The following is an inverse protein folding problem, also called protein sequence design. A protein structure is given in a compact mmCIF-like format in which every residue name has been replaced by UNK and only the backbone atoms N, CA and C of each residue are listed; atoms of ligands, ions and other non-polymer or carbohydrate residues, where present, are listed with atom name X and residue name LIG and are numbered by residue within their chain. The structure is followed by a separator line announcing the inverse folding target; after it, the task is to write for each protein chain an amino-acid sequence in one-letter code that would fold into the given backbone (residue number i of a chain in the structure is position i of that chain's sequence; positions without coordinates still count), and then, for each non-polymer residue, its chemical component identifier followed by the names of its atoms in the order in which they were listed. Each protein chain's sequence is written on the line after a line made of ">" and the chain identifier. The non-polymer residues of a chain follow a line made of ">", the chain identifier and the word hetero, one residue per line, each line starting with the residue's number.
data_IF_497344982954
#
_entry.id   IF_497344982954
#
_cell.length_a   1.000
_cell.length_b   1.000
_cell.length_c   1.000
_cell.angle_alpha   90.00
_cell.angle_beta   90.00
_cell.angle_gamma   90.00
#
_symmetry.space_group_name_H-M   'P 1'
#
loop_
_entity.id
_entity.type
_entity.pdbx_description
1 polymer ?
#
# COMPACT_ATOMS: atom_id res chain seq x y z
N UNK A 1 -22.00 44.78 20.36
CA UNK A 1 -21.45 43.15 20.63
C UNK A 1 -20.25 43.09 19.56
N UNK A 2 -19.41 42.58 20.40
CA UNK A 2 -18.05 41.96 19.84
C UNK A 2 -18.58 40.86 19.29
N UNK A 3 -17.76 40.27 18.00
CA UNK A 3 -17.76 39.38 16.96
C UNK A 3 -17.26 38.27 18.00
N UNK A 4 -17.68 37.20 18.25
CA UNK A 4 -16.84 36.16 19.21
C UNK A 4 -15.72 36.31 18.59
N UNK A 5 -14.59 35.84 19.74
CA UNK A 5 -13.32 36.00 19.46
C UNK A 5 -12.59 34.62 18.40
N UNK A 6 -13.38 33.32 18.49
CA UNK A 6 -12.92 32.39 17.46
C UNK A 6 -13.06 32.63 16.09
N UNK A 7 -13.86 33.53 15.27
CA UNK A 7 -13.15 34.00 13.95
C UNK A 7 -12.10 34.18 13.61
N UNK A 8 -11.31 34.82 14.53
CA UNK A 8 -9.96 35.49 14.32
C UNK A 8 -8.72 35.07 14.36
N UNK A 9 -8.70 33.74 14.89
CA UNK A 9 -7.49 32.71 15.53
C UNK A 9 -7.55 31.84 14.33
N UNK A 10 -6.68 32.36 13.41
CA UNK A 10 -5.88 31.51 12.53
C UNK A 10 -5.28 30.19 12.68
N UNK A 11 -5.60 29.21 13.06
CA UNK A 11 -5.06 27.80 13.26
C UNK A 11 -3.63 27.81 13.45
N UNK A 12 -2.95 27.83 14.57
CA UNK A 12 -1.25 27.92 14.33
C UNK A 12 -0.40 26.87 13.31
N UNK A 13 -1.33 25.72 13.08
CA UNK A 13 -0.83 24.53 12.50
C UNK A 13 -1.82 24.61 11.31
N UNK A 14 -1.02 24.72 9.61
CA UNK A 14 -1.73 24.41 9.07
C UNK A 14 -1.17 22.36 8.36
N UNK A 15 -1.66 22.02 8.07
CA UNK A 15 -1.89 20.41 7.51
C UNK A 15 -1.94 20.36 5.76
N UNK A 16 -1.00 19.90 5.15
CA UNK A 16 -1.22 19.81 3.66
C UNK A 16 -1.04 18.23 3.49
N UNK A 17 -1.57 17.88 2.29
CA UNK A 17 -1.27 16.56 1.47
C UNK A 17 -0.75 16.77 0.00
N UNK A 18 0.56 17.15 -0.55
CA UNK A 18 0.60 17.81 -1.18
C UNK A 18 1.74 16.88 -2.71
N UNK A 19 2.42 16.28 -2.28
CA UNK A 19 2.93 15.16 -3.25
C UNK A 19 2.63 13.75 -2.68
N UNK A 20 2.61 12.68 -4.00
CA UNK A 20 2.53 11.38 -4.04
C UNK A 20 3.70 10.73 -5.13
N UNK A 21 4.38 9.93 -4.14
CA UNK A 21 5.59 9.35 -4.67
C UNK A 21 5.30 7.20 -5.06
N UNK A 22 5.58 6.38 -5.53
CA UNK A 22 5.65 5.31 -5.67
C UNK A 22 6.47 4.55 -6.53
N UNK A 23 7.72 3.93 -5.71
CA UNK A 23 8.37 3.05 -6.10
C UNK A 23 7.93 2.07 -6.85
N UNK A 24 8.42 0.82 -7.88
CA UNK A 24 8.00 -0.26 -8.12
C UNK A 24 7.93 -1.49 -7.31
N UNK A 25 7.02 -2.11 -7.08
CA UNK A 25 6.72 -3.19 -5.82
C UNK A 25 6.65 -2.27 -4.38
N UNK A 26 6.12 -1.09 -4.09
CA UNK A 26 5.85 -0.49 -2.92
C UNK A 26 4.83 0.21 -3.23
N UNK A 27 4.20 0.25 -1.74
CA UNK A 27 3.20 1.03 -1.53
C UNK A 27 2.97 2.68 -2.37
N UNK A 28 1.91 3.04 -2.76
CA UNK A 28 2.19 4.25 -2.83
C UNK A 28 2.46 5.19 -1.65
N UNK A 29 3.48 6.01 -1.30
CA UNK A 29 3.14 7.16 -0.33
C UNK A 29 3.02 8.27 -0.73
N UNK A 30 2.52 9.26 0.28
CA UNK A 30 1.92 10.66 0.57
C UNK A 30 2.51 11.59 1.85
N UNK A 31 3.33 12.88 0.57
CA UNK A 31 3.58 13.64 1.70
C UNK A 31 2.75 14.36 2.46
N UNK A 32 2.76 14.31 3.98
CA UNK A 32 2.11 15.05 4.44
C UNK A 32 3.16 16.23 5.31
N UNK A 33 2.31 17.36 4.69
CA UNK A 33 3.16 18.65 5.14
C UNK A 33 2.77 19.00 6.39
N UNK A 34 3.44 19.51 7.60
CA UNK A 34 3.07 20.30 8.07
C UNK A 34 3.45 21.59 8.73
N UNK A 35 2.64 22.97 8.85
CA UNK A 35 3.73 24.08 9.15
C UNK A 35 2.93 24.80 10.37
N UNK A 36 3.40 24.93 11.34
CA UNK A 36 3.26 25.64 12.40
C UNK A 36 4.16 27.17 12.14
N UNK A 37 2.89 27.80 12.76
CA UNK A 37 3.44 29.58 12.84
C UNK A 37 2.77 29.67 14.31
N UNK A 38 4.41 29.45 15.21
CA UNK A 38 4.93 30.42 16.10
C UNK A 38 4.01 31.77 16.09
N UNK A 39 3.21 31.72 17.49
CA UNK A 39 2.88 33.06 17.63
C UNK A 39 3.66 34.21 18.15
N UNK A 40 3.88 35.36 18.18
CA UNK A 40 4.60 36.63 18.39
C UNK A 40 4.49 36.78 19.69
N UNK A 41 5.26 36.49 20.67
CA UNK A 41 5.51 36.93 22.01
C UNK A 41 5.83 38.52 21.83
N UNK A 42 6.31 39.33 20.77
CA UNK A 42 7.00 40.35 20.87
C UNK A 42 6.55 41.20 19.44
N UNK A 43 6.32 42.52 19.37
CA UNK A 43 5.91 43.05 17.96
C UNK A 43 7.24 43.38 16.62
N UNK A 44 8.40 43.15 16.81
CA UNK A 44 9.64 43.21 16.08
C UNK A 44 10.43 41.75 15.58
N UNK A 45 9.96 40.76 15.96
CA UNK A 45 10.37 39.58 15.53
C UNK A 45 9.79 38.83 14.51
N UNK A 46 11.07 38.10 13.59
CA UNK A 46 9.93 37.11 12.39
C UNK A 46 9.28 36.78 13.23
N UNK A 47 7.52 36.35 12.29
CA UNK A 47 7.26 34.87 12.67
C UNK A 47 8.13 33.79 12.51
N UNK A 48 8.02 33.15 13.71
CA UNK A 48 9.22 31.81 13.68
C UNK A 48 8.03 30.62 12.75
N UNK A 49 8.45 29.76 11.94
CA UNK A 49 7.82 28.91 11.33
C UNK A 49 8.59 27.67 11.40
N UNK A 50 8.21 26.47 11.82
CA UNK A 50 8.42 25.61 12.07
C UNK A 50 7.67 24.56 10.76
N UNK A 51 8.48 23.67 10.00
CA UNK A 51 8.00 22.96 8.61
C UNK A 51 8.44 21.52 9.02
N UNK A 52 7.63 20.36 8.90
CA UNK A 52 7.85 19.25 8.70
C UNK A 52 6.97 18.76 7.41
N UNK A 53 7.48 17.15 7.13
CA UNK A 53 7.11 16.34 6.06
C UNK A 53 7.26 14.94 6.71
N UNK A 54 6.02 14.20 6.91
CA UNK A 54 5.85 13.12 7.01
C UNK A 54 5.55 12.49 5.65
N UNK A 55 5.66 10.97 5.57
CA UNK A 55 5.60 9.96 4.41
C UNK A 55 4.75 8.97 4.85
N UNK A 56 3.16 9.30 4.38
CA UNK A 56 2.32 8.22 4.85
C UNK A 56 1.39 7.45 3.84
N UNK A 57 1.48 5.71 3.95
CA UNK A 57 0.38 5.24 2.57
C UNK A 57 -1.01 5.48 3.17
N UNK A 58 -1.45 5.21 2.16
CA UNK A 58 -3.16 5.17 2.17
C UNK A 58 -3.74 4.77 3.44
N UNK A 59 -3.42 3.40 3.73
CA UNK A 59 -3.47 2.29 4.71
C UNK A 59 -3.04 3.20 6.19
N UNK A 60 -2.19 3.86 6.57
CA UNK A 60 -2.13 4.69 7.34
C UNK A 60 -2.72 5.91 7.54
N UNK A 61 -3.18 6.45 6.60
CA UNK A 61 -4.79 7.22 6.74
C UNK A 61 -5.38 6.72 7.48
N UNK A 62 -6.11 5.27 6.78
CA UNK A 62 -7.19 4.90 6.66
C UNK A 62 -7.35 4.30 8.33
N UNK A 63 -6.21 3.85 8.53
CA UNK A 63 -5.82 3.73 10.29
C UNK A 63 -6.01 4.42 11.16
N UNK A 64 -5.50 5.56 10.96
CA UNK A 64 -5.77 7.70 11.44
C UNK A 64 -6.93 7.28 11.60
N UNK A 65 -7.70 7.42 10.39
CA UNK A 65 -9.47 7.58 10.47
C UNK A 65 -10.46 6.55 11.35
N UNK A 66 -9.74 5.40 11.45
CA UNK A 66 -10.64 4.33 12.24
C UNK A 66 -10.19 4.59 13.36
N UNK A 67 -8.51 5.13 14.22
CA UNK A 67 -8.66 5.69 15.52
C UNK A 67 -9.28 6.42 15.69
N UNK A 68 -9.66 7.33 14.93
CA UNK A 68 -10.42 9.16 15.26
C UNK A 68 -12.02 8.00 15.93
N UNK A 69 -12.27 7.63 15.00
CA UNK A 69 -13.97 6.99 14.94
C UNK A 69 -13.81 6.41 16.18
N UNK A 70 -12.64 5.05 16.79
CA UNK A 70 -12.98 3.87 17.64
C UNK A 70 -12.99 4.95 18.86
N UNK A 71 -12.35 5.94 19.14
CA UNK A 71 -12.72 6.99 20.38
C UNK A 71 -14.17 7.20 21.18
N UNK A 72 -14.68 6.17 21.34
CA UNK A 72 -16.13 6.69 21.40
C UNK A 72 -16.36 7.94 22.74
N UNK A 73 -15.80 7.71 23.62
CA UNK A 73 -15.71 8.76 24.50
C UNK A 73 -14.84 9.83 24.15
N UNK A 74 -14.32 10.26 22.90
CA UNK A 74 -13.98 11.60 22.32
C UNK A 74 -15.00 12.32 21.79
N UNK A 75 -14.80 13.76 21.59
CA UNK A 75 -15.79 14.48 20.73
C UNK A 75 -15.29 14.54 19.47
N UNK A 76 -14.48 14.32 19.50
CA UNK A 76 -13.96 13.99 17.92
C UNK A 76 -14.20 13.12 17.06
N UNK A 77 -14.34 11.73 17.36
CA UNK A 77 -15.11 10.47 17.23
C UNK A 77 -17.09 10.80 16.39
N UNK A 78 -17.48 11.72 17.51
CA UNK A 78 -18.79 11.72 17.21
C UNK A 78 -18.61 13.25 16.10
N UNK A 79 -17.45 14.01 15.52
CA UNK A 79 -17.47 14.82 14.91
C UNK A 79 -17.20 14.14 13.37
N UNK A 80 -16.63 12.68 13.48
CA UNK A 80 -15.87 11.84 12.29
C UNK A 80 -17.28 11.92 11.46
N UNK A 81 -18.09 11.28 12.36
CA UNK A 81 -19.38 11.04 11.04
C UNK A 81 -19.73 11.94 10.11
N UNK A 82 -19.22 13.36 10.41
CA UNK A 82 -19.58 14.83 9.02
C UNK A 82 -18.56 14.79 8.17
N UNK A 83 -17.45 13.93 8.56
CA UNK A 83 -16.51 13.84 7.64
C UNK A 83 -16.06 12.44 6.96
N UNK A 84 -16.57 12.22 5.35
CA UNK A 84 -16.69 11.32 4.54
C UNK A 84 -14.85 10.91 4.95
N UNK A 85 -14.72 9.41 4.54
CA UNK A 85 -13.02 9.45 4.38
C UNK A 85 -12.85 9.45 2.95
N UNK A 86 -11.48 9.11 2.47
CA UNK A 86 -11.34 9.16 1.39
C UNK A 86 -11.87 7.64 0.42
N UNK A 87 -12.24 7.47 -0.60
CA UNK A 87 -13.10 6.39 -1.15
C UNK A 87 -11.75 5.21 -1.27
N UNK A 88 -12.13 4.11 -0.91
CA UNK A 88 -11.24 2.77 -0.67
C UNK A 88 -11.36 2.12 -2.56
N UNK A 89 -10.70 3.04 -3.44
CA UNK A 89 -10.69 2.22 -4.83
C UNK A 89 -10.26 0.98 -4.97
N UNK A 90 -10.74 0.15 -4.21
CA UNK A 90 -10.30 -1.18 -4.58
C UNK A 90 -10.43 -2.35 -6.19
N UNK A 91 -11.47 -1.22 -7.23
CA UNK A 91 -11.41 -1.70 -7.99
C UNK A 91 -10.37 -1.04 -8.71
N UNK A 92 -9.63 -0.11 -8.78
CA UNK A 92 -8.55 0.60 -9.61
C UNK A 92 -7.44 -0.30 -9.13
N UNK A 93 -7.39 -0.78 -8.20
CA UNK A 93 -6.20 -1.36 -7.72
C UNK A 93 -5.90 -3.25 -8.60
N UNK A 94 -6.79 -3.22 -9.07
CA UNK A 94 -7.28 -4.92 -10.12
C UNK A 94 -6.27 -4.47 -11.17
N UNK A 95 -5.98 -3.64 -11.88
CA UNK A 95 -5.73 -2.76 -13.06
C UNK A 95 -4.35 -2.06 -12.94
N UNK A 96 -3.67 -2.31 -11.93
CA UNK A 96 -2.48 -1.32 -11.73
C UNK A 96 -3.08 0.34 -12.11
N UNK A 97 -3.95 0.21 -12.08
CA UNK A 97 -4.65 2.06 -12.17
C UNK A 97 -4.22 2.80 -11.36
N UNK A 98 -4.21 2.61 -10.03
CA UNK A 98 -4.01 3.01 -8.75
C UNK A 98 -2.26 3.70 -8.66
N UNK A 99 -1.59 3.07 -9.36
CA UNK A 99 -0.12 3.19 -9.86
C UNK A 99 0.23 4.80 -10.69
N UNK A 100 -0.99 4.92 -11.69
CA UNK A 100 -1.47 5.75 -12.73
C UNK A 100 -1.19 7.67 -11.67
N UNK A 101 0.10 8.14 -12.40
CA UNK A 101 0.20 9.58 -12.02
C UNK A 101 -1.11 10.21 -11.73
N UNK A 102 -2.05 10.42 -12.82
CA UNK A 102 -3.23 10.54 -12.23
C UNK A 102 -4.37 10.10 -11.37
N UNK A 103 -3.75 9.06 -10.65
CA UNK A 103 -5.05 8.08 -9.78
C UNK A 103 -4.55 8.73 -8.47
N UNK A 104 -2.63 8.61 -8.14
CA UNK A 104 -1.84 8.87 -7.16
C UNK A 104 -2.09 10.95 -6.94
N UNK A 105 -2.41 11.83 -8.00
CA UNK A 105 -3.09 13.17 -8.13
C UNK A 105 -4.29 13.08 -7.17
N UNK A 106 -5.03 12.26 -7.65
CA UNK A 106 -7.02 12.09 -7.50
C UNK A 106 -6.40 11.97 -6.11
N UNK A 107 -5.71 11.05 -5.57
CA UNK A 107 -5.87 10.01 -4.30
C UNK A 107 -5.14 11.07 -3.44
N UNK A 108 -4.43 11.82 -3.56
CA UNK A 108 -3.73 12.94 -3.14
C UNK A 108 -4.68 14.03 -2.59
N UNK A 109 -5.11 14.55 -3.52
CA UNK A 109 -6.57 15.57 -3.46
C UNK A 109 -7.72 15.04 -2.32
N UNK A 110 -7.94 13.87 -2.67
CA UNK A 110 -9.04 13.10 -1.47
C UNK A 110 -8.65 13.22 -0.10
N UNK A 111 -7.25 12.83 0.15
CA UNK A 111 -6.68 12.50 1.15
C UNK A 111 -6.33 13.84 2.24
N UNK A 112 -5.46 15.45 1.10
CA UNK A 112 -5.74 16.97 1.46
C UNK A 112 -7.12 17.08 1.59
N UNK A 113 -8.12 16.80 1.54
CA UNK A 113 -9.35 17.41 1.47
C UNK A 113 -9.48 16.91 2.84
N UNK A 114 -9.65 15.42 3.10
CA UNK A 114 -10.16 14.87 4.19
C UNK A 114 -9.26 15.47 5.61
N UNK A 115 -8.12 15.66 5.22
CA UNK A 115 -6.85 16.48 6.41
C UNK A 115 -7.69 18.01 6.55
N UNK A 116 -8.10 18.74 5.31
CA UNK A 116 -8.57 19.87 6.04
C UNK A 116 -9.93 20.21 6.45
N UNK A 117 -10.24 18.87 6.71
CA UNK A 117 -11.81 18.77 7.53
C UNK A 117 -11.54 18.69 8.89
N UNK A 118 -11.00 17.48 9.01
CA UNK A 118 -10.26 17.25 10.17
C UNK A 118 -9.63 18.51 11.05
N UNK A 119 -9.13 18.99 10.52
CA UNK A 119 -8.44 20.28 10.86
C UNK A 119 -9.73 21.21 11.11
N UNK A 120 -10.92 21.53 10.75
CA UNK A 120 -11.82 22.07 11.26
C UNK A 120 -12.27 21.87 12.68
N UNK A 121 -11.79 20.71 12.94
CA UNK A 121 -12.81 20.44 14.71
C UNK A 121 -12.06 21.43 15.37
N UNK A 122 -12.90 22.18 16.30
CA UNK A 122 -12.38 22.87 17.78
C UNK A 122 -11.59 21.76 18.23
N UNK A 123 -10.62 22.38 18.61
CA UNK A 123 -9.69 22.12 19.83
C UNK A 123 -8.47 21.12 19.43
N UNK A 124 -8.96 20.51 17.77
CA UNK A 124 -8.12 19.12 17.41
C UNK A 124 -6.85 19.19 17.55
N UNK A 125 -6.16 20.76 17.44
CA UNK A 125 -4.25 20.92 17.46
C UNK A 125 -4.05 21.24 18.88
N UNK A 126 -5.05 21.32 19.48
CA UNK A 126 -4.72 21.94 21.14
C UNK A 126 -4.02 21.38 21.85
N UNK A 127 -2.71 20.76 21.54
CA UNK A 127 -2.04 19.98 22.06
C UNK A 127 -1.58 19.85 23.73
N UNK A 128 -1.17 20.98 23.70
CA UNK A 128 -0.85 21.94 25.18
C UNK A 128 -2.08 21.52 26.23
N UNK A 129 -3.27 21.17 26.00
CA UNK A 129 -4.30 20.88 26.56
C UNK A 129 -4.72 19.85 26.29
N UNK A 130 -5.72 19.34 27.83
CA UNK A 130 -6.35 17.94 27.77
C UNK A 130 -7.24 17.23 26.79
N UNK A 131 -8.42 18.60 25.96
CA UNK A 131 -8.73 18.79 24.82
C UNK A 131 -8.44 18.18 23.57
N UNK A 132 -7.39 18.46 23.52
CA UNK A 132 -6.18 18.07 22.17
C UNK A 132 -6.65 16.83 21.44
N UNK A 133 -6.23 16.42 20.66
CA UNK A 133 -6.86 14.95 20.12
C UNK A 133 -5.37 14.95 19.73
N UNK A 134 -5.06 13.23 20.59
CA UNK A 134 -4.05 12.52 20.85
C UNK A 134 -3.61 11.91 19.26
N UNK A 135 -4.51 11.32 18.84
CA UNK A 135 -4.39 9.95 17.63
C UNK A 135 -3.85 11.41 16.60
N UNK A 136 -4.49 12.76 16.65
CA UNK A 136 -3.63 13.07 15.11
C UNK A 136 -2.36 13.94 15.75
N UNK A 137 -2.11 14.31 16.81
CA UNK A 137 -0.65 14.21 17.72
C UNK A 137 -0.02 13.47 17.16
N UNK A 138 0.27 11.98 17.19
CA UNK A 138 0.83 10.82 17.33
C UNK A 138 1.21 10.98 15.69
N UNK A 139 -0.16 10.79 14.73
CA UNK A 139 -0.20 10.79 13.70
C UNK A 139 0.56 11.71 12.38
N UNK A 140 0.92 12.70 13.01
CA UNK A 140 1.95 14.09 12.77
C UNK A 140 2.55 13.90 13.36
N UNK A 141 3.41 13.02 13.89
CA UNK A 141 4.38 13.41 14.76
C UNK A 141 5.18 14.94 15.75
N UNK A 142 3.78 15.36 16.30
CA UNK A 142 3.53 16.25 17.38
C UNK A 142 4.89 16.96 17.96
N UNK A 143 5.07 15.51 18.89
CA UNK A 143 5.89 15.57 19.75
C UNK A 143 7.07 16.37 19.48
N UNK A 144 7.51 16.19 18.38
CA UNK A 144 8.93 16.31 17.78
C UNK A 144 9.00 17.90 17.80
N UNK A 145 7.85 18.79 17.59
CA UNK A 145 7.75 20.05 16.72
C UNK A 145 6.70 20.80 17.97
N UNK A 146 5.98 20.07 19.02
CA UNK A 146 5.20 21.43 19.51
C UNK A 146 5.00 20.38 21.39
N UNK A 147 4.32 21.42 21.74
CA UNK A 147 4.19 21.04 23.49
C UNK A 147 2.73 20.25 23.25
N UNK A 148 2.97 18.86 23.31
CA UNK A 148 1.87 17.98 23.79
C UNK A 148 1.46 17.37 25.05
N UNK A 149 1.84 18.54 26.12
CA UNK A 149 2.25 18.01 27.32
C UNK A 149 0.77 18.19 27.60
N UNK A 150 -0.34 18.43 27.37
CA UNK A 150 -1.66 18.48 27.51
C UNK A 150 -2.56 16.81 27.49
N UNK A 151 -1.88 16.33 26.64
CA UNK A 151 -2.53 15.28 26.00
C UNK A 151 -2.15 14.12 27.37
N UNK A 152 -2.25 14.11 28.60
CA UNK A 152 -1.86 12.98 29.47
C UNK A 152 -3.02 11.91 29.37
N UNK A 153 -2.68 11.05 28.72
CA UNK A 153 -3.21 9.73 29.06
C UNK A 153 -2.67 8.31 28.64
N UNK A 154 -2.47 6.68 29.21
CA UNK A 154 -2.01 6.05 28.95
C UNK A 154 -1.32 6.06 27.41
N UNK A 155 -0.04 6.06 27.26
CA UNK A 155 0.74 5.45 25.32
C UNK A 155 0.04 4.25 25.55
N UNK A 156 -0.67 3.78 24.31
CA UNK A 156 -0.91 2.80 23.80
C UNK A 156 0.37 2.49 22.48
N UNK A 157 1.54 2.05 23.25
CA UNK A 157 2.52 2.45 22.28
C UNK A 157 1.88 0.60 21.64
N UNK A 158 1.59 0.47 20.94
CA UNK A 158 0.90 -0.52 19.69
C UNK A 158 2.47 -0.06 19.26
N UNK A 159 3.26 -0.56 19.20
CA UNK A 159 4.86 -0.79 18.56
C UNK A 159 4.56 -2.43 17.99
N UNK A 160 3.83 -2.06 16.33
CA UNK A 160 3.73 -2.56 15.45
C UNK A 160 4.95 -1.58 14.62
N UNK A 161 6.31 -2.32 14.07
CA UNK A 161 7.50 -1.59 13.72
C UNK A 161 7.09 -1.07 12.40
N UNK A 162 6.78 -0.23 12.53
CA UNK A 162 6.82 0.57 11.00
C UNK A 162 8.15 1.29 11.30
N UNK A 163 9.28 0.76 10.68
CA UNK A 163 10.37 1.53 10.20
C UNK A 163 10.42 2.36 9.29
N UNK A 164 10.57 3.49 9.98
CA UNK A 164 11.03 4.94 8.88
C UNK A 164 12.08 5.00 9.40
N UNK A 165 13.04 4.64 8.02
CA UNK A 165 14.39 4.65 7.44
C UNK A 165 14.62 6.14 7.86
N UNK A 166 14.86 6.20 9.03
CA UNK A 166 15.80 7.78 9.38
C UNK A 166 17.23 7.14 10.31
N UNK A 167 18.33 7.56 8.95
CA UNK A 167 19.48 7.20 9.82
C UNK A 167 20.62 7.74 10.58
N UNK A 168 21.19 6.84 11.31
CA UNK A 168 22.47 7.32 11.61
C UNK A 168 23.22 6.03 12.12
N UNK A 169 24.45 5.95 12.14
CA UNK A 169 25.72 5.76 12.81
C UNK A 169 25.50 3.98 13.16
N UNK A 170 26.98 3.74 12.08
CA UNK A 170 27.25 2.40 12.73
C UNK A 170 27.53 2.45 14.19
N UNK A 171 27.44 1.36 14.89
CA UNK A 171 28.18 0.60 15.20
C UNK A 171 28.19 -0.31 16.55
N UNK A 172 28.85 -2.15 15.90
CA UNK A 172 28.41 -3.30 15.97
C UNK A 172 28.16 -3.51 17.76
N UNK A 173 27.01 -5.01 17.59
CA UNK A 173 27.17 -5.93 18.21
C UNK A 173 26.01 -7.39 18.33
N UNK A 174 26.68 -8.42 18.11
CA UNK A 174 25.66 -9.65 18.13
C UNK A 174 24.70 -9.81 18.93
N UNK A 175 23.88 -10.20 18.12
CA UNK A 175 23.23 -12.35 18.70
C UNK A 175 22.05 -12.20 18.17
N UNK A 176 21.59 -13.37 17.84
CA UNK A 176 21.14 -14.31 17.06
C UNK A 176 19.83 -14.36 18.10
N UNK A 177 18.65 -14.58 17.75
CA UNK A 177 17.35 -15.36 18.47
C UNK A 177 16.36 -15.49 17.34
N UNK A 178 16.27 -16.53 16.58
CA UNK A 178 15.24 -17.10 16.04
C UNK A 178 14.36 -17.17 16.19
N UNK A 179 12.79 -16.76 16.26
CA UNK A 179 11.72 -17.66 16.48
C UNK A 179 10.78 -17.42 15.20
N UNK A 180 10.50 -18.31 13.81
CA UNK A 180 9.88 -18.39 13.24
C UNK A 180 8.38 -18.57 13.49
N UNK A 181 7.43 -17.65 13.43
CA UNK A 181 6.24 -18.28 13.70
C UNK A 181 5.36 -18.62 12.60
N UNK A 182 5.74 -20.10 12.34
CA UNK A 182 4.96 -20.89 11.54
C UNK A 182 2.92 -21.03 11.78
N UNK A 183 2.26 -19.80 10.85
CA UNK A 183 1.11 -20.17 10.91
C UNK A 183 0.55 -21.10 10.05
N UNK A 184 0.43 -22.43 10.79
CA UNK A 184 -0.78 -23.42 10.30
C UNK A 184 -1.85 -22.98 10.80
N UNK A 185 -2.63 -22.80 9.09
CA UNK A 185 -3.84 -22.44 8.97
C UNK A 185 -3.63 -22.68 7.27
N UNK A 186 -4.56 -22.97 6.38
CA UNK A 186 -4.95 -22.92 5.41
C UNK A 186 -4.90 -23.78 3.89
N UNK A 187 -5.34 -24.52 3.64
CA UNK A 187 -5.11 -25.35 2.66
C UNK A 187 -6.42 -24.29 1.36
N UNK A 188 -7.27 -23.71 2.16
CA UNK A 188 -8.37 -23.15 1.44
C UNK A 188 -7.64 -21.37 1.29
N UNK A 189 -6.79 -20.91 1.96
CA UNK A 189 -6.54 -19.85 1.30
C UNK A 189 -5.55 -19.64 0.42
N UNK A 190 -4.84 -20.69 0.04
CA UNK A 190 -4.09 -20.79 -1.64
C UNK A 190 -4.51 -20.94 -2.71
N UNK A 191 -4.87 -21.76 -2.62
CA UNK A 191 -6.61 -21.92 -3.48
C UNK A 191 -7.28 -20.90 -3.96
N UNK A 192 -7.94 -20.37 -3.23
CA UNK A 192 -8.21 -18.71 -3.33
C UNK A 192 -7.50 -17.97 -3.95
N UNK A 193 -6.25 -17.76 -3.39
CA UNK A 193 -4.99 -17.07 -3.98
C UNK A 193 -4.45 -17.18 -5.38
N UNK A 194 -4.61 -18.71 -5.48
CA UNK A 194 -4.08 -19.07 -6.98
C UNK A 194 -5.42 -19.03 -8.05
N UNK A 195 -6.65 -19.43 -7.77
CA UNK A 195 -7.65 -19.04 -8.57
C UNK A 195 -8.01 -17.23 -8.99
N UNK A 196 -7.74 -16.57 -8.08
CA UNK A 196 -7.43 -15.18 -8.41
C UNK A 196 -6.29 -14.69 -9.42
N UNK A 197 -4.94 -15.47 -9.46
CA UNK A 197 -4.14 -15.54 -9.75
C UNK A 197 -4.17 -15.83 -10.93
N UNK A 198 -4.99 -16.82 -11.57
CA UNK A 198 -5.40 -17.54 -12.88
C UNK A 198 -6.01 -16.58 -13.84
N UNK A 199 -7.10 -15.68 -13.03
CA UNK A 199 -8.23 -15.05 -13.70
C UNK A 199 -7.39 -13.48 -14.13
N UNK A 200 -5.94 -13.18 -13.05
CA UNK A 200 -5.79 -12.13 -13.52
C UNK A 200 -4.41 -12.36 -14.77
N UNK A 201 -3.63 -13.40 -15.06
CA UNK A 201 -3.02 -13.45 -16.23
C UNK A 201 -3.79 -13.52 -17.32
N UNK A 202 -5.14 -14.32 -17.66
CA UNK A 202 -5.81 -13.78 -18.64
C UNK A 202 -6.59 -12.21 -18.80
N UNK A 203 -6.46 -11.64 -17.98
CA UNK A 203 -6.92 -10.18 -17.91
C UNK A 203 -5.75 -9.51 -18.18
N UNK A 204 -4.87 -9.42 -17.80
CA UNK A 204 -3.16 -8.89 -18.38
C UNK A 204 -3.23 -9.26 -19.92
N UNK A 205 -3.06 -10.63 -20.33
CA UNK A 205 -2.53 -11.06 -21.51
C UNK A 205 -3.87 -10.28 -22.83
N UNK A 206 -4.97 -10.82 -22.42
CA UNK A 206 -6.08 -9.78 -23.00
C UNK A 206 -6.22 -8.36 -23.36
N UNK A 207 -5.32 -7.79 -22.20
CA UNK A 207 -5.42 -6.10 -22.51
C UNK A 207 -3.85 -6.28 -23.47
N UNK A 208 -2.96 -7.04 -23.01
CA UNK A 208 -1.62 -6.85 -23.77
C UNK A 208 -2.22 -7.28 -25.32
N UNK A 209 -2.67 -7.82 -26.23
CA UNK A 209 -3.15 -8.32 -26.93
C UNK A 209 -4.12 -7.51 -27.59
N UNK A 210 -5.51 -7.98 -27.05
CA UNK A 210 -6.11 -7.42 -27.72
C UNK A 210 -7.16 -6.24 -27.29
N UNK A 211 -6.43 -5.30 -26.72
CA UNK A 211 -6.55 -4.13 -25.68
C UNK A 211 -7.97 -3.75 -24.79
N UNK A 212 -8.34 -2.56 -24.59
CA UNK A 212 -9.53 -2.40 -23.21
C UNK A 212 -11.02 -3.15 -23.92
N UNK A 213 -11.20 -3.15 -25.60
CA UNK A 213 -12.24 -3.92 -26.17
C UNK A 213 -12.61 -5.56 -26.27
N UNK A 214 -11.20 -6.10 -26.17
CA UNK A 214 -11.37 -6.95 -26.12
C UNK A 214 -11.47 -8.06 -24.78
N UNK A 215 -10.72 -7.48 -23.95
CA UNK A 215 -10.91 -7.27 -22.56
C UNK A 215 -12.46 -7.48 -21.76
N UNK A 216 -13.12 -6.08 -22.33
CA UNK A 216 -14.25 -5.89 -21.99
C UNK A 216 -15.48 -7.07 -22.60
N UNK A 217 -15.20 -7.71 -23.85
CA UNK A 217 -16.23 -8.51 -24.38
C UNK A 217 -16.08 -9.77 -23.68
N UNK A 218 -14.29 -9.81 -23.34
CA UNK A 218 -14.69 -10.88 -22.34
C UNK A 218 -14.73 -11.52 -21.05
N UNK A 219 -15.12 -10.29 -20.57
CA UNK A 219 -15.28 -10.04 -18.83
C UNK A 219 -16.96 -9.97 -19.02
N UNK A 220 -17.60 -9.54 -20.17
CA UNK A 220 -19.09 -9.91 -20.06
C UNK A 220 -19.57 -11.37 -20.38
N UNK A 221 -19.01 -11.70 -21.35
CA UNK A 221 -19.00 -13.29 -21.48
C UNK A 221 -18.75 -14.08 -20.57
N UNK A 222 -17.44 -13.96 -19.67
CA UNK A 222 -16.99 -14.70 -18.57
C UNK A 222 -18.48 -14.41 -17.14
N UNK A 223 -18.64 -13.63 -17.08
CA UNK A 223 -19.94 -13.12 -16.49
C UNK A 223 -20.98 -14.02 -16.77
N UNK A 224 -21.55 -14.13 -18.29
CA UNK A 224 -22.47 -14.51 -18.54
C UNK A 224 -22.64 -16.03 -17.73
N UNK A 225 -21.41 -16.54 -18.41
CA UNK A 225 -20.92 -18.08 -18.38
C UNK A 225 -21.16 -18.32 -16.56
N UNK A 226 -20.81 -17.78 -15.46
CA UNK A 226 -20.95 -17.75 -14.44
C UNK A 226 -22.35 -17.29 -13.50
N UNK A 227 -23.21 -16.70 -14.37
CA UNK A 227 -24.50 -16.77 -14.06
C UNK A 227 -25.57 -17.50 -14.61
N UNK A 228 -25.36 -18.08 -15.49
CA UNK A 228 -25.94 -19.76 -15.98
C UNK A 228 -25.80 -20.48 -14.91
N UNK A 229 -27.08 -21.29 -14.67
CA UNK A 229 -27.22 -22.03 -13.78
C UNK A 229 -26.87 -23.56 -14.14
N UNK A 230 -27.02 -23.60 -15.71
CA UNK A 230 -26.83 -25.07 -15.92
C UNK A 230 -25.58 -24.81 -16.71
N UNK A 231 -24.57 -25.73 -16.29
CA UNK A 231 -23.38 -25.80 -16.96
C UNK A 231 -22.34 -26.27 -18.45
N UNK A 232 -23.51 -26.68 -18.71
CA UNK A 232 -23.03 -27.54 -20.04
C UNK A 232 -23.86 -26.31 -20.95
N UNK A 233 -24.97 -25.72 -21.12
CA UNK A 233 -25.88 -24.51 -21.70
C UNK A 233 -24.84 -23.03 -21.32
N UNK A 234 -23.89 -23.43 -20.48
CA UNK A 234 -23.19 -22.01 -20.10
C UNK A 234 -21.75 -22.44 -20.98
N UNK A 235 -21.15 -23.76 -21.10
CA UNK A 235 -19.72 -23.98 -21.54
C UNK A 235 -19.95 -23.88 -22.96
N UNK A 236 -20.86 -24.39 -24.03
CA UNK A 236 -20.52 -24.02 -25.30
C UNK A 236 -20.71 -22.71 -25.59
N UNK A 237 -21.52 -21.77 -25.66
CA UNK A 237 -21.69 -20.59 -25.86
C UNK A 237 -20.44 -19.60 -25.41
N UNK A 238 -19.46 -20.39 -24.48
CA UNK A 238 -18.39 -19.55 -23.77
C UNK A 238 -17.44 -20.08 -24.75
N UNK A 239 -17.01 -21.65 -25.05
CA UNK A 239 -16.40 -21.82 -25.94
C UNK A 239 -16.40 -21.54 -27.18
N UNK A 240 -17.47 -21.68 -27.75
CA UNK A 240 -17.67 -20.79 -28.86
C UNK A 240 -17.19 -19.13 -29.34
N UNK A 241 -17.42 -18.84 -28.36
CA UNK A 241 -16.94 -16.99 -28.34
C UNK A 241 -15.11 -17.29 -28.13
N UNK A 242 -14.59 -18.42 -27.54
CA UNK A 242 -13.56 -18.05 -27.39
C UNK A 242 -12.53 -18.40 -28.58
N UNK A 243 -13.22 -19.15 -29.42
CA UNK A 243 -12.80 -19.81 -30.79
C UNK A 243 -12.99 -18.70 -31.92
N UNK A 244 -14.21 -18.15 -31.62
CA UNK A 244 -14.26 -17.12 -32.78
C UNK A 244 -13.68 -15.38 -32.49
N UNK A 245 -13.37 -15.16 -31.36
CA UNK A 245 -12.28 -13.93 -31.43
C UNK A 245 -11.15 -13.97 -31.14
N UNK A 246 -10.71 -15.15 -30.17
CA UNK A 246 -9.04 -15.48 -30.21
C UNK A 246 -8.58 -16.80 -31.06
N UNK A 247 -7.28 -16.34 -31.74
CA UNK A 247 -6.72 -17.31 -32.10
C UNK A 247 -6.28 -18.92 -31.36
N UNK A 248 -6.38 -19.89 -32.09
CA UNK A 248 -6.29 -21.09 -31.11
C UNK A 248 -5.87 -21.65 -30.47
N UNK A 249 -4.76 -21.00 -30.54
CA UNK A 249 -3.67 -21.17 -29.43
C UNK A 249 -3.84 -20.78 -28.24
N UNK A 250 -4.17 -19.31 -28.85
CA UNK A 250 -4.64 -18.35 -27.08
C UNK A 250 -5.69 -18.52 -27.03
N UNK A 251 -7.15 -18.99 -27.31
CA UNK A 251 -8.32 -19.29 -27.04
C UNK A 251 -7.71 -20.25 -26.19
N UNK A 252 -7.22 -21.40 -26.51
CA UNK A 252 -6.71 -22.95 -25.59
C UNK A 252 -6.33 -22.06 -24.32
N UNK A 253 -5.24 -21.38 -24.51
CA UNK A 253 -4.73 -20.43 -23.36
C UNK A 253 -4.79 -20.11 -22.01
N UNK A 254 -6.61 -19.45 -22.21
CA UNK A 254 -7.60 -18.50 -22.07
C UNK A 254 -8.17 -19.56 -21.24
N UNK A 255 -8.40 -21.13 -21.63
CA UNK A 255 -9.85 -21.65 -21.15
C UNK A 255 -8.69 -22.63 -20.66
N UNK A 256 -7.39 -23.29 -20.59
CA UNK A 256 -6.94 -23.76 -19.62
C UNK A 256 -6.66 -22.87 -18.31
N UNK A 257 -6.55 -21.90 -18.47
CA UNK A 257 -6.73 -20.84 -16.75
C UNK A 257 -7.83 -20.32 -16.49
N UNK A 258 -9.34 -20.12 -16.93
CA UNK A 258 -10.22 -19.87 -17.17
C UNK A 258 -10.83 -21.05 -16.41
N UNK A 259 -10.63 -22.49 -16.62
CA UNK A 259 -10.75 -23.43 -16.07
C UNK A 259 -10.20 -23.09 -14.86
N UNK A 260 -9.05 -22.84 -14.13
CA UNK A 260 -8.34 -22.90 -12.75
C UNK A 260 -9.24 -22.33 -12.06
N UNK A 261 -9.74 -20.97 -12.94
CA UNK A 261 -10.42 -19.86 -11.94
C UNK A 261 -11.83 -20.19 -11.74
N UNK A 262 -12.28 -21.39 -12.14
CA UNK A 262 -13.51 -21.60 -11.50
C UNK A 262 -13.89 -22.32 -10.30
N UNK A 263 -14.92 -21.75 -9.48
CA UNK A 263 -14.81 -22.56 -8.09
C UNK A 263 -16.07 -24.32 -7.87
N UNK A 264 -17.14 -24.21 -9.12
CA UNK A 264 -17.56 -24.99 -9.68
C UNK A 264 -17.49 -26.07 -10.19
N UNK A 265 -17.24 -27.42 -9.28
CA UNK A 265 -16.44 -28.73 -9.87
C UNK A 265 -17.61 -28.94 -11.37
N UNK A 266 -18.81 -28.96 -11.16
CA UNK A 266 -19.82 -29.02 -12.42
C UNK A 266 -19.02 -28.30 -13.82
N UNK A 267 -19.27 -27.15 -13.26
CA UNK A 267 -18.82 -26.00 -14.42
C UNK A 267 -17.34 -26.12 -15.17
N UNK A 268 -16.29 -26.52 -14.38
CA UNK A 268 -15.12 -26.74 -14.55
C UNK A 268 -15.34 -27.93 -16.07
N UNK A 269 -15.99 -29.32 -15.16
CA UNK A 269 -16.07 -30.25 -16.41
C UNK A 269 -16.76 -30.12 -17.43
N UNK A 270 -17.94 -29.27 -17.71
CA UNK A 270 -18.77 -29.04 -18.79
C UNK A 270 -18.16 -28.02 -19.57
N UNK A 271 -17.13 -27.29 -18.97
CA UNK A 271 -16.18 -26.39 -19.69
C UNK A 271 -15.06 -27.00 -20.36
N UNK A 272 -14.37 -27.85 -19.83
CA UNK A 272 -13.98 -28.99 -20.27
C UNK A 272 -13.68 -29.60 -21.37
N UNK A 273 -14.95 -30.21 -21.07
CA UNK A 273 -15.66 -31.44 -21.99
C UNK A 273 -15.93 -30.08 -23.70
N UNK A 274 -16.22 -29.53 -23.24
CA UNK A 274 -16.72 -28.41 -24.13
C UNK A 274 -15.46 -27.90 -25.32
N UNK A 275 -14.33 -27.83 -24.44
CA UNK A 275 -13.57 -27.35 -24.77
C UNK A 275 -12.18 -28.19 -25.24
N UNK A 276 -12.68 -29.37 -25.31
CA UNK A 276 -11.56 -30.73 -25.54
C UNK A 276 -10.55 -30.77 -24.88
N UNK A 277 -10.26 -30.16 -23.61
CA UNK A 277 -9.50 -30.04 -22.94
C UNK A 277 -9.35 -31.09 -21.41
N UNK A 278 -8.38 -32.04 -21.58
CA UNK A 278 -8.26 -33.43 -20.21
C UNK A 278 -7.94 -32.14 -19.30
N UNK A 279 -8.91 -32.69 -17.89
CA UNK A 279 -8.97 -31.85 -16.56
C UNK A 279 -7.34 -32.21 -16.14
N UNK A 280 -6.66 -33.38 -16.01
CA UNK A 280 -5.20 -33.95 -15.59
C UNK A 280 -4.72 -33.44 -16.56
N UNK A 281 -4.61 -33.12 -17.51
CA UNK A 281 -3.49 -31.75 -18.75
C UNK A 281 -3.40 -30.48 -17.60
N UNK A 282 -4.29 -30.05 -17.04
CA UNK A 282 -4.44 -28.95 -16.55
C UNK A 282 -3.81 -28.50 -14.97
N UNK A 283 -3.81 -30.45 -14.38
CA UNK A 283 -3.36 -30.18 -12.98
C UNK A 283 -1.96 -30.14 -13.36
N UNK A 284 -1.68 -31.13 -14.17
CA UNK A 284 -0.17 -31.18 -14.34
C UNK A 284 0.75 -30.06 -14.57
N UNK A 285 0.50 -28.98 -15.20
CA UNK A 285 1.14 -27.88 -15.45
C UNK A 285 0.31 -27.15 -13.78
N UNK A 286 0.08 -27.58 -13.23
CA UNK A 286 0.06 -26.59 -11.72
C UNK A 286 1.27 -27.43 -11.16
N UNK A 287 1.29 -28.50 -11.14
CA UNK A 287 2.76 -28.94 -10.33
C UNK A 287 4.45 -28.61 -10.93
N UNK A 288 4.62 -28.34 -12.40
CA UNK A 288 5.47 -27.90 -13.28
C UNK A 288 5.65 -26.44 -12.83
N UNK A 289 4.62 -25.51 -13.08
CA UNK A 289 4.70 -24.21 -12.80
C UNK A 289 5.11 -23.95 -10.69
N UNK A 290 4.89 -24.44 -10.12
CA UNK A 290 5.14 -24.75 -9.05
C UNK A 290 6.37 -25.08 -8.84
N UNK A 291 6.98 -25.70 -9.32
CA UNK A 291 8.87 -26.23 -9.35
C UNK A 291 9.77 -25.01 -10.39
N UNK A 292 9.09 -24.67 -11.06
CA UNK A 292 9.90 -24.02 -11.91
C UNK A 292 9.98 -22.46 -11.43
N UNK A 293 8.88 -22.16 -10.36
CA UNK A 293 9.37 -21.14 -9.47
C UNK A 293 9.78 -21.18 -8.35
N UNK A 294 9.83 -22.01 -8.00
CA UNK A 294 11.24 -22.73 -6.48
C UNK A 294 12.46 -22.98 -7.50
N UNK A 295 12.73 -22.80 -8.45
CA UNK A 295 14.20 -23.33 -9.06
C UNK A 295 14.67 -21.43 -9.05
N UNK A 296 13.77 -21.01 -9.97
CA UNK A 296 14.08 -19.28 -9.65
C UNK A 296 14.16 -18.89 -8.77
N UNK A 297 13.60 -18.92 -7.67
CA UNK A 297 13.99 -18.43 -6.31
C UNK A 297 15.28 -19.11 -5.83
N UNK A 298 15.65 -20.37 -6.07
CA UNK A 298 16.86 -21.16 -6.05
C UNK A 298 17.85 -20.40 -6.68
N UNK A 299 17.98 -19.93 -7.69
CA UNK A 299 19.23 -19.41 -8.96
C UNK A 299 19.43 -18.25 -8.26
N UNK A 300 18.29 -17.19 -7.87
CA UNK A 300 18.27 -15.56 -7.55
C UNK A 300 18.89 -15.38 -6.04
N UNK A 301 19.18 -16.44 -5.28
CA UNK A 301 19.24 -16.41 -3.81
C UNK A 301 21.10 -16.69 -3.87
N UNK A 302 21.41 -17.78 -4.91
CA UNK A 302 22.50 -18.24 -5.58
C UNK A 302 23.75 -17.25 -6.32
N UNK A 303 22.50 -16.44 -6.98
CA UNK A 303 23.78 -15.10 -7.32
C UNK A 303 23.69 -14.32 -6.31
N UNK A 304 23.13 -13.98 -5.97
CA UNK A 304 23.12 -13.20 -4.55
C UNK A 304 24.39 -13.29 -4.02
N UNK A 305 24.57 -14.61 -3.29
CA UNK A 305 25.54 -15.28 -2.94
C UNK A 305 26.82 -15.26 -3.23
N UNK A 306 27.22 -15.52 -4.78
CA UNK A 306 28.46 -15.01 -5.24
C UNK A 306 28.85 -13.41 -5.68
N UNK A 307 27.57 -12.53 -5.97
CA UNK A 307 28.37 -11.11 -5.93
C UNK A 307 28.88 -10.92 -4.23
N UNK A 308 27.92 -11.39 -3.24
CA UNK A 308 28.79 -10.94 -1.96
C UNK A 308 30.05 -11.58 -1.42
N UNK A 309 30.21 -12.71 -2.03
CA UNK A 309 31.95 -13.26 -1.95
C UNK A 309 32.73 -12.91 -2.94
N UNK A 310 32.81 -12.00 -4.08
CA UNK A 310 33.24 -11.41 -5.07
C UNK A 310 33.51 -10.24 -4.22
N UNK A 311 33.23 -9.27 -3.49
CA UNK A 311 32.64 -7.84 -2.64
C UNK A 311 34.18 -7.76 -1.70
N UNK A 312 33.81 -8.89 -1.38
CA UNK A 312 34.71 -8.73 0.30
C UNK A 312 36.56 -9.38 -0.23
N UNK A 313 36.64 -9.83 -1.44
CA UNK A 313 38.04 -9.92 -1.90
C UNK A 313 39.18 -8.76 -2.20
N UNK A 314 38.53 -7.73 -2.05
CA UNK A 314 39.50 -6.84 -2.34
C UNK A 314 39.35 -5.01 -1.55
N UNK A 315 39.05 -5.17 -0.61
CA UNK A 315 38.74 -4.12 0.33
C UNK A 315 39.96 -4.09 1.93
N UNK A 316 41.24 -4.12 1.73
CA UNK A 316 41.91 -4.28 2.84
C UNK A 316 43.57 -3.44 2.25
N UNK A 317 43.27 -2.73 2.13
CA UNK A 317 45.04 -1.77 2.26
C UNK A 317 44.81 -0.27 2.34
N UNK A 318 44.49 0.31 3.54
CA UNK A 318 46.03 1.52 3.71
C UNK A 318 45.91 1.44 5.03
N UNK A 319 47.06 1.78 5.85
CA UNK A 319 47.50 1.82 6.83
C UNK A 319 47.90 2.94 6.92
N UNK A 320 47.08 4.00 8.37
CA UNK A 320 47.54 5.03 8.80
C UNK A 320 49.44 5.55 8.76
N UNK A 321 49.28 6.53 8.80
CA UNK A 321 50.48 7.29 9.38
C UNK A 321 49.80 8.82 9.90
N UNK A 322 50.48 9.03 11.23
CA UNK A 322 50.32 10.45 11.26
C UNK A 322 51.10 11.73 11.21
N UNK A 323 50.36 13.18 11.36
CA UNK A 323 51.04 14.49 11.39
C UNK A 323 51.86 14.61 12.40
N UNK A 324 53.30 15.55 12.55
CA UNK A 324 52.88 16.31 13.51
C UNK A 324 53.26 18.00 13.08
N UNK A 325 52.00 18.87 13.45
CA UNK A 325 52.32 20.07 14.25
C UNK A 325 53.60 20.79 13.15
N UNK A 326 53.44 22.13 12.63
CA UNK A 326 54.33 23.45 13.41
C UNK A 326 55.17 23.92 12.68
N UNK A 327 54.65 25.52 12.97
CA UNK A 327 55.10 26.94 12.69
C UNK A 327 55.95 27.46 11.22
N UNK A 328 55.20 28.54 11.72
CA UNK A 328 55.49 30.15 11.33
C UNK A 328 56.51 30.37 9.87
N UNK A 329 56.02 31.39 9.54
CA UNK A 329 57.34 32.69 8.82
C UNK A 329 57.91 32.14 7.48
N UNK A 330 57.45 32.90 6.11
CA UNK A 330 57.67 34.55 6.31
C UNK A 330 57.37 34.59 4.28
#
# INVERSE_FOLDING_TARGET
>A
MTPPDFLLRVPPLKLHVRNATQTNGEPAVYELFCRLNKSREKQDEPVEVVQWSLWKTYEEFQAFDNQMRAARKSPFAKMMVTVAFAPGHRVRAFFHQDQTPSFLEKRRAELDFYMQRVMLFPDVVEFSKQGGCRVLADFIGAEQHMDCSGLLGPSLNVSGEFSSSRGMLRDSSDSDTRTSCVSVNGAGDKVNSRRKMCRLEIEEELALRGGAHQLKRFKKRARVFRKENDPVAAADPFVEFLHKEFEPDFALWILRRFVRSIKSAEKRKALCAAGGISMASIDAEDLDESRSQRQHHRLSVQEEEEEDRRSKKYGTWTRVMTLPLGMQRF
#
